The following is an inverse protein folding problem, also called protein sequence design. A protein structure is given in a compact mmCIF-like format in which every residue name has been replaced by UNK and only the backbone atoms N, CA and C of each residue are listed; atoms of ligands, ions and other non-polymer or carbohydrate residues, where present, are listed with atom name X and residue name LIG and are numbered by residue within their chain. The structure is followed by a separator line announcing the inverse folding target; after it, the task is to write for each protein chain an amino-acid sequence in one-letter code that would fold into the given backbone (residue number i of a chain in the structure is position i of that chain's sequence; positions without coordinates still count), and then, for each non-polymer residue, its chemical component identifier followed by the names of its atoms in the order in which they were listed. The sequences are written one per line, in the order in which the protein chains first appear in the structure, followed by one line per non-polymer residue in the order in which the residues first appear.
data_IF_837000180648
#
_entry.id   IF_837000180648
#
_cell.length_a   1.000
_cell.length_b   1.000
_cell.length_c   1.000
_cell.angle_alpha   90.00
_cell.angle_beta   90.00
_cell.angle_gamma   90.00
#
_symmetry.space_group_name_H-M   'P 1'
#
loop_
_entity.id
_entity.type
_entity.pdbx_description
1 polymer ?
#
# COMPACT_ATOMS: atom_id res chain seq x y z
N UNK A 1 24.37 4.13 7.55
CA UNK A 1 23.06 4.62 7.76
C UNK A 1 22.93 5.17 8.64
N UNK A 2 23.47 6.39 10.02
CA UNK A 2 23.24 6.81 10.84
C UNK A 2 22.11 7.78 11.21
N UNK A 3 22.11 8.30 9.30
CA UNK A 3 21.29 9.43 9.40
C UNK A 3 19.95 9.33 9.20
N UNK A 4 19.50 7.67 9.39
CA UNK A 4 17.71 6.84 9.06
C UNK A 4 17.49 7.51 10.63
N UNK A 5 18.62 7.09 11.67
CA UNK A 5 17.90 7.23 13.35
C UNK A 5 17.62 8.50 13.53
N UNK A 6 18.38 9.55 13.31
CA UNK A 6 18.06 11.12 13.55
C UNK A 6 16.49 12.11 13.03
N UNK A 7 15.69 10.67 12.31
CA UNK A 7 14.61 11.24 12.07
C UNK A 7 13.50 10.47 13.08
N UNK A 8 12.51 11.20 13.75
CA UNK A 8 11.55 10.56 14.45
C UNK A 8 11.18 9.41 14.24
N UNK A 9 10.56 8.97 14.38
CA UNK A 9 10.14 7.31 14.36
C UNK A 9 8.80 7.39 15.09
N UNK A 10 7.73 6.76 14.50
CA UNK A 10 6.12 6.32 15.18
C UNK A 10 6.00 5.03 15.39
N UNK A 11 5.84 4.24 16.47
CA UNK A 11 5.71 3.25 16.59
C UNK A 11 4.36 2.76 16.07
N UNK A 12 3.40 1.95 15.64
CA UNK A 12 2.04 1.38 15.30
C UNK A 12 1.01 1.29 16.70
N UNK A 13 0.89 2.48 17.55
CA UNK A 13 -0.18 1.87 18.71
C UNK A 13 -1.07 0.71 18.70
N UNK A 14 -1.55 0.63 17.12
CA UNK A 14 -2.70 -0.58 17.28
C UNK A 14 -1.93 -1.45 16.78
N UNK A 15 -0.37 -1.82 16.65
CA UNK A 15 -0.08 -3.64 16.48
C UNK A 15 1.31 -3.50 17.47
N UNK A 16 1.45 -2.79 17.93
CA UNK A 16 2.81 -2.59 19.06
C UNK A 16 2.70 -4.34 19.32
N UNK A 17 2.00 -5.23 19.70
CA UNK A 17 1.80 -6.29 20.27
C UNK A 17 2.03 -7.58 19.21
N UNK A 18 2.17 -6.95 17.96
CA UNK A 18 2.13 -7.83 16.43
C UNK A 18 3.55 -7.80 15.37
N UNK A 19 4.01 -6.54 15.86
CA UNK A 19 4.88 -6.01 14.68
C UNK A 19 5.93 -5.31 15.50
N UNK A 20 6.83 -4.55 15.29
CA UNK A 20 8.09 -4.27 15.72
C UNK A 20 8.35 -3.21 14.38
N UNK A 21 6.96 -2.95 13.83
CA UNK A 21 7.17 -1.99 12.20
C UNK A 21 7.31 -0.85 12.86
N UNK A 22 8.21 0.41 13.20
CA UNK A 22 8.23 1.37 12.73
C UNK A 22 7.68 2.43 11.85
N UNK A 23 7.08 3.75 11.52
CA UNK A 23 6.86 4.32 10.69
C UNK A 23 7.26 6.11 11.02
N UNK A 24 7.92 6.22 9.85
CA UNK A 24 7.83 7.49 9.51
C UNK A 24 6.90 8.48 9.12
N UNK A 25 6.84 9.85 8.97
CA UNK A 25 5.66 10.73 8.56
C UNK A 25 5.83 10.51 7.43
N UNK A 26 4.46 10.57 6.44
CA UNK A 26 4.16 10.91 5.29
C UNK A 26 5.37 11.77 4.69
N UNK A 27 5.73 13.07 4.94
CA UNK A 27 6.34 14.32 4.30
C UNK A 27 7.97 13.40 3.83
N UNK A 28 8.44 12.54 5.51
CA UNK A 28 9.46 12.17 5.01
C UNK A 28 9.87 10.92 4.20
N UNK A 29 9.68 11.32 3.13
CA UNK A 29 9.13 10.00 2.01
C UNK A 29 10.98 9.28 1.67
N UNK A 30 11.33 8.31 1.53
CA UNK A 30 12.47 7.25 1.06
C UNK A 30 13.26 7.99 -0.10
N UNK A 31 13.16 8.66 -0.95
CA UNK A 31 13.44 9.71 -2.23
C UNK A 31 14.26 10.55 -1.16
N UNK A 32 13.73 11.15 -0.47
CA UNK A 32 13.98 12.59 -0.23
C UNK A 32 15.08 12.58 1.11
N UNK A 33 14.93 11.24 2.06
CA UNK A 33 15.93 10.76 3.03
C UNK A 33 17.09 10.17 2.26
N UNK A 34 17.11 9.06 1.33
CA UNK A 34 17.86 8.63 0.45
C UNK A 34 19.02 9.87 -0.54
N UNK A 35 18.08 11.24 -0.78
CA UNK A 35 19.00 12.26 -1.40
C UNK A 35 19.55 12.76 -0.27
N UNK A 36 18.78 13.35 1.07
CA UNK A 36 19.50 14.28 2.13
C UNK A 36 20.76 13.15 2.33
N UNK A 37 20.82 11.59 2.70
CA UNK A 37 21.87 11.47 3.06
C UNK A 37 23.16 11.45 1.93
N UNK A 38 22.61 11.17 0.65
CA UNK A 38 23.99 11.45 -0.41
C UNK A 38 24.42 12.85 -0.35
N UNK A 39 23.41 13.95 -0.01
CA UNK A 39 24.20 15.28 -0.24
C UNK A 39 24.99 15.58 1.10
N UNK A 40 24.86 14.57 2.16
CA UNK A 40 25.53 15.05 3.26
C UNK A 40 27.01 14.12 3.23
N UNK A 41 26.84 13.20 2.95
CA UNK A 41 28.01 12.18 2.59
C UNK A 41 28.85 12.53 1.36
N UNK A 42 28.46 13.35 0.99
CA UNK A 42 29.01 13.80 -0.41
C UNK A 42 30.29 13.95 -0.46
N UNK A 43 30.75 14.52 0.26
CA UNK A 43 32.18 15.20 0.93
C UNK A 43 33.08 14.41 1.27
N UNK A 44 32.29 12.83 1.54
CA UNK A 44 33.50 11.84 2.12
C UNK A 44 33.43 10.53 1.01
N UNK A 45 33.18 10.94 -0.41
CA UNK A 45 32.80 10.25 -1.76
C UNK A 45 32.31 8.97 -1.08
N UNK A 46 31.04 8.98 -0.05
CA UNK A 46 29.70 7.64 -0.17
C UNK A 46 28.65 8.12 -0.77
N UNK A 47 28.48 7.21 -1.44
CA UNK A 47 27.01 7.59 -1.89
C UNK A 47 26.28 5.65 -1.69
N UNK A 48 24.94 5.88 -1.93
CA UNK A 48 24.24 4.63 -2.03
C UNK A 48 23.12 4.73 -2.69
N UNK A 49 23.19 3.65 -3.52
CA UNK A 49 22.03 3.26 -4.86
C UNK A 49 20.53 3.73 -4.14
N UNK A 50 19.99 3.80 -4.41
CA UNK A 50 18.36 3.89 -3.82
C UNK A 50 17.85 2.05 -3.62
N UNK A 51 18.11 1.68 -4.21
CA UNK A 51 17.71 0.07 -4.43
C UNK A 51 18.86 -0.42 -2.79
N UNK A 52 19.93 -0.20 -2.47
CA UNK A 52 20.63 -0.26 -1.33
C UNK A 52 19.65 0.69 0.41
N UNK A 53 19.77 1.37 -0.24
CA UNK A 53 19.18 2.56 0.33
C UNK A 53 17.89 1.73 0.89
N UNK A 54 16.44 1.75 0.07
CA UNK A 54 15.55 0.29 0.51
C UNK A 54 15.60 -0.52 0.90
N UNK A 55 16.69 -1.59 0.72
CA UNK A 55 16.89 -3.11 1.16
C UNK A 55 16.79 -2.93 2.96
N UNK A 56 18.16 -1.96 3.21
CA UNK A 56 18.10 -0.82 4.63
C UNK A 56 17.21 -1.00 5.31
N UNK A 57 16.38 0.11 4.90
CA UNK A 57 15.05 0.51 5.28
C UNK A 57 14.13 -1.13 5.36
N UNK A 58 14.34 -1.90 4.83
CA UNK A 58 13.02 -3.38 4.83
C UNK A 58 13.92 -3.79 6.22
N UNK A 59 15.42 -4.17 6.25
CA UNK A 59 16.11 -4.90 7.31
C UNK A 59 15.53 -4.29 8.83
N UNK A 60 16.08 -3.20 9.06
CA UNK A 60 15.37 -2.41 9.77
C UNK A 60 13.84 -2.43 10.50
N UNK A 61 13.17 -3.07 9.49
CA UNK A 61 11.64 -2.61 9.83
C UNK A 61 10.64 -1.04 9.61
N UNK A 62 11.80 -0.31 8.67
CA UNK A 62 11.16 0.54 9.05
C UNK A 62 9.94 1.24 7.78
N UNK A 63 9.02 2.38 7.81
CA UNK A 63 7.95 2.42 6.74
C UNK A 63 7.65 3.60 6.53
N UNK A 64 7.04 3.93 5.72
CA UNK A 64 6.40 5.09 5.85
C UNK A 64 4.73 5.06 5.93
N UNK A 65 4.55 5.67 7.18
CA UNK A 65 3.28 6.07 6.94
C UNK A 65 2.39 6.66 6.33
N UNK A 66 1.66 5.79 5.22
CA UNK A 66 0.83 5.86 4.04
C UNK A 66 -0.54 6.34 4.42
N UNK A 67 -1.16 7.52 4.97
CA UNK A 67 -2.51 7.82 5.22
C UNK A 67 -3.38 7.70 3.93
N UNK A 68 -4.18 6.75 4.11
CA UNK A 68 -5.04 6.25 2.64
C UNK A 68 -6.03 7.15 2.85
N UNK A 69 -6.20 7.60 1.45
CA UNK A 69 -6.62 8.90 0.95
C UNK A 69 -7.89 8.49 0.89
N UNK A 70 -8.04 7.38 0.12
CA UNK A 70 -9.62 6.59 -0.11
C UNK A 70 -10.23 5.36 0.72
N UNK A 71 -9.73 5.70 2.13
CA UNK A 71 -10.67 4.73 2.83
C UNK A 71 -12.47 4.82 2.75
N UNK A 72 -13.24 3.53 2.58
CA UNK A 72 -14.29 3.72 3.11
C UNK A 72 -14.99 3.82 4.54
N UNK A 73 -15.71 5.18 4.78
CA UNK A 73 -16.13 5.36 5.89
C UNK A 73 -16.54 4.54 7.12
N UNK A 74 -17.72 3.76 6.18
CA UNK A 74 -18.42 2.16 6.66
C UNK A 74 -17.05 1.25 7.36
N UNK A 75 -16.06 1.20 6.11
CA UNK A 75 -15.42 0.23 6.41
C UNK A 75 -13.85 0.43 7.34
N UNK A 76 -13.77 1.52 7.77
CA UNK A 76 -12.96 2.54 8.59
C UNK A 76 -13.62 2.55 10.37
N UNK A 77 -14.67 2.80 10.16
CA UNK A 77 -15.82 3.04 11.47
C UNK A 77 -15.92 1.37 12.10
N UNK A 78 -16.37 0.03 10.76
CA UNK A 78 -16.39 -0.77 11.42
C UNK A 78 -15.24 -1.51 12.05
N UNK A 79 -14.39 -1.16 11.23
CA UNK A 79 -12.94 -1.97 11.79
C UNK A 79 -12.29 -1.03 13.47
N UNK A 80 -12.30 -0.22 13.89
CA UNK A 80 -11.96 0.63 14.78
C UNK A 80 -13.19 0.60 15.91
N UNK A 81 -14.77 0.52 15.39
CA UNK A 81 -15.50 0.19 16.57
C UNK A 81 -15.17 -0.47 17.31
N UNK A 82 -15.85 -0.74 18.79
CA UNK A 82 -16.05 -1.38 19.90
C UNK A 82 -16.79 -2.76 19.53
N UNK A 83 -16.80 -3.81 20.39
CA UNK A 83 -17.62 -4.67 20.13
C UNK A 83 -19.21 -4.24 19.87
N UNK A 84 -19.84 -3.26 20.72
CA UNK A 84 -21.36 -2.77 20.28
C UNK A 84 -21.50 -1.82 19.08
N UNK A 85 -20.37 -1.27 18.86
CA UNK A 85 -20.38 -0.51 17.48
C UNK A 85 -20.23 -1.53 16.38
N UNK A 86 -19.53 -2.56 16.52
CA UNK A 86 -19.81 -4.00 15.40
C UNK A 86 -20.89 -4.21 15.54
N UNK A 87 -21.46 -4.69 16.36
CA UNK A 87 -23.18 -5.27 16.48
C UNK A 87 -24.01 -4.61 15.51
N UNK A 88 -23.82 -3.47 16.10
CA UNK A 88 -24.99 -2.31 15.19
C UNK A 88 -24.58 -2.31 13.80
N UNK A 89 -23.48 -2.29 13.23
CA UNK A 89 -23.43 -2.09 11.77
C UNK A 89 -22.98 -3.32 10.79
N UNK A 90 -23.05 -4.75 11.90
CA UNK A 90 -22.65 -5.65 11.13
C UNK A 90 -23.08 -5.69 10.17
N UNK A 91 -24.77 -6.04 9.91
CA UNK A 91 -25.75 -6.28 8.96
C UNK A 91 -24.96 -4.87 7.74
N UNK A 92 -25.18 -3.73 7.90
CA UNK A 92 -24.76 -2.73 7.06
C UNK A 92 -23.32 -2.85 6.37
N UNK A 93 -22.30 -3.32 7.23
CA UNK A 93 -21.19 -3.79 6.50
C UNK A 93 -20.74 -4.96 5.64
N UNK A 94 -21.81 -6.24 6.00
CA UNK A 94 -22.21 -7.47 5.31
C UNK A 94 -22.58 -6.70 3.76
N UNK A 95 -23.54 -5.90 3.86
CA UNK A 95 -24.24 -5.53 2.58
C UNK A 95 -22.91 -4.83 1.90
N UNK A 96 -22.45 -3.64 2.54
CA UNK A 96 -21.58 -3.21 1.33
C UNK A 96 -20.49 -4.27 1.30
N UNK A 97 -20.11 -5.39 2.15
CA UNK A 97 -19.28 -6.30 1.15
C UNK A 97 -19.55 -7.01 0.23
N UNK A 98 -20.88 -7.54 0.05
CA UNK A 98 -21.68 -8.26 -0.80
C UNK A 98 -21.50 -7.42 -1.94
N UNK A 99 -21.84 -6.27 -2.36
CA UNK A 99 -21.97 -4.80 -3.29
C UNK A 99 -20.33 -5.05 -3.64
N UNK A 100 -19.37 -4.58 -3.22
CA UNK A 100 -17.94 -4.90 -3.84
C UNK A 100 -17.60 -5.85 -3.90
N UNK A 101 -17.92 -7.13 -3.58
CA UNK A 101 -17.53 -8.47 -4.11
C UNK A 101 -18.18 -8.76 -6.06
N UNK A 102 -19.81 -7.69 -5.51
CA UNK A 102 -20.45 -8.10 -6.78
C UNK A 102 -19.75 -6.84 -7.95
N UNK A 103 -19.17 -5.73 -7.42
CA UNK A 103 -18.74 -5.06 -8.66
C UNK A 103 -17.35 -5.60 -9.18
N UNK A 104 -16.54 -6.39 -8.02
CA UNK A 104 -15.53 -7.02 -8.42
C UNK A 104 -15.22 -8.26 -9.43
N UNK A 105 -16.39 -8.98 -9.34
CA UNK A 105 -16.41 -9.81 -10.03
C UNK A 105 -17.17 -9.45 -11.12
N UNK A 106 -17.88 -8.36 -11.31
CA UNK A 106 -18.49 -8.06 -12.66
C UNK A 106 -17.27 -7.13 -13.59
N UNK A 107 -16.57 -6.68 -13.04
CA UNK A 107 -15.22 -6.08 -13.55
C UNK A 107 -14.49 -7.07 -14.32
N UNK A 108 -14.20 -8.49 -13.20
CA UNK A 108 -13.36 -9.55 -13.49
C UNK A 108 -13.85 -10.27 -15.02
N UNK A 109 -15.40 -10.37 -14.90
CA UNK A 109 -16.05 -10.65 -16.00
C UNK A 109 -15.57 -9.72 -17.39
N UNK A 110 -16.39 -8.80 -17.48
CA UNK A 110 -16.35 -7.76 -18.19
C UNK A 110 -14.92 -7.96 -18.95
N UNK A 111 -13.54 -7.77 -18.27
CA UNK A 111 -12.39 -8.42 -18.66
C UNK A 111 -11.84 -9.41 -19.14
N UNK A 112 -12.35 -10.28 -18.52
CA UNK A 112 -12.56 -11.91 -19.59
C UNK A 112 -12.98 -11.80 -20.97
N UNK A 113 -14.44 -11.10 -20.85
CA UNK A 113 -14.95 -11.18 -22.21
C UNK A 113 -14.19 -10.09 -23.21
N UNK A 114 -13.55 -9.29 -22.83
CA UNK A 114 -12.84 -8.41 -23.69
C UNK A 114 -11.38 -9.16 -24.15
N UNK A 115 -11.07 -10.07 -23.62
CA UNK A 115 -10.09 -10.62 -23.43
C UNK A 115 -10.13 -11.82 -24.65
N UNK A 116 -11.25 -12.27 -24.62
CA UNK A 116 -12.23 -13.24 -25.72
C UNK A 116 -12.40 -12.75 -26.72
N UNK A 117 -13.38 -11.34 -26.88
CA UNK A 117 -13.40 -10.80 -28.49
C UNK A 117 -12.43 -10.29 -29.04
N UNK A 118 -10.86 -9.79 -28.46
CA UNK A 118 -9.80 -9.69 -28.67
C UNK A 118 -9.15 -10.89 -29.46
N UNK A 119 -9.02 -12.12 -28.40
CA UNK A 119 -8.74 -13.09 -29.31
C UNK A 119 -9.16 -13.60 -31.05
N UNK A 120 -10.83 -13.72 -30.23
CA UNK A 120 -11.58 -14.13 -31.41
C UNK A 120 -11.09 -13.31 -33.22
N UNK A 121 -11.63 -12.14 -32.70
CA UNK A 121 -11.24 -11.05 -33.80
C UNK A 121 -9.61 -11.46 -34.58
N UNK A 122 -8.53 -11.20 -33.58
CA UNK A 122 -7.46 -11.84 -34.27
C UNK A 122 -7.47 -13.06 -34.80
N UNK A 123 -7.90 -13.94 -34.66
CA UNK A 123 -8.43 -15.20 -35.30
C UNK A 123 -9.10 -15.17 -37.17
N UNK A 124 -9.89 -14.14 -36.65
CA UNK A 124 -10.58 -14.29 -38.23
C UNK A 124 -9.60 -13.48 -38.76
N UNK A 125 -8.97 -12.41 -38.30
CA UNK A 125 -8.05 -11.78 -39.35
C UNK A 125 -6.81 -12.93 -39.93
N UNK A 126 -6.18 -13.67 -39.55
CA UNK A 126 -5.41 -15.12 -39.95
C UNK A 126 -5.78 -15.87 -40.40
N UNK A 127 -7.11 -15.93 -40.53
CA UNK A 127 -7.48 -16.88 -41.59
C UNK A 127 -8.20 -16.60 -43.17
N UNK A 128 -8.04 -15.39 -43.27
CA UNK A 128 -8.31 -14.56 -44.17
C UNK A 128 -6.88 -14.53 -45.07
N UNK A 129 -6.33 -15.60 -45.54
CA UNK A 129 -4.68 -15.54 -46.19
C UNK A 129 -5.01 -16.73 -46.89
#
# INVERSE_FOLDING_TARGET
FELINRFPRLESHYCRASSSKEYFHPDLTISKMHRMFNDEFKAEGLKSSLFTYRDVFKKLKLAIHHTKKDQCSLCIVYKIGDANKKAELKERYNYHLAEKQAGRKWKSSCKEEKIIRTALDKKQQTGMV
#
